data_IF_747612657768
#
_entry.id   IF_747612657768
#
_cell.length_a   1.000
_cell.length_b   1.000
_cell.length_c   1.000
_cell.angle_alpha   90.00
_cell.angle_beta   90.00
_cell.angle_gamma   90.00
#
_symmetry.space_group_name_H-M   'P 1'
#
loop_
_entity.id
_entity.type
_entity.pdbx_description
1 polymer ?
#
# COMPACT_ATOMS: atom_id res chain seq x y z
N UNK A 1 8.69 10.58 -10.96
CA UNK A 1 8.51 9.46 -9.76
C UNK A 1 7.31 10.02 -9.06
N UNK A 2 6.92 11.33 -8.99
CA UNK A 2 6.03 10.92 -7.65
C UNK A 2 4.39 10.54 -8.34
N UNK A 3 4.04 11.14 -9.22
CA UNK A 3 2.56 10.80 -9.88
C UNK A 3 2.24 9.39 -10.16
N UNK A 4 3.62 8.52 -10.81
CA UNK A 4 3.77 7.41 -10.65
C UNK A 4 3.54 6.33 -9.52
N UNK A 5 4.53 6.29 -7.98
CA UNK A 5 4.57 6.61 -7.11
C UNK A 5 2.81 6.64 -6.66
N UNK A 6 2.21 7.92 -6.79
CA UNK A 6 0.82 8.37 -5.95
C UNK A 6 -0.07 7.10 -6.48
N UNK A 7 -0.06 6.87 -8.05
CA UNK A 7 -1.12 6.26 -8.91
C UNK A 7 -0.80 4.83 -8.61
N UNK A 8 0.24 4.40 -7.79
CA UNK A 8 0.82 2.76 -7.81
C UNK A 8 0.46 2.92 -6.28
N UNK A 9 0.45 3.35 -5.32
CA UNK A 9 0.16 3.78 -3.89
C UNK A 9 -1.42 3.65 -3.69
N UNK A 10 -2.25 4.41 -4.90
CA UNK A 10 -3.45 4.33 -4.35
C UNK A 10 -4.49 3.43 -4.71
N UNK A 11 -3.65 2.49 -5.81
CA UNK A 11 -4.24 1.53 -6.36
C UNK A 11 -4.04 -0.03 -5.39
N UNK A 12 -2.64 0.48 -4.74
CA UNK A 12 -2.50 -0.44 -3.55
C UNK A 12 -3.35 -0.38 -2.03
N UNK A 13 -4.01 1.09 -1.95
CA UNK A 13 -4.57 1.21 -0.94
C UNK A 13 -6.47 0.88 -1.35
N UNK A 14 -6.32 0.60 -2.12
CA UNK A 14 -7.93 0.27 -2.73
C UNK A 14 -8.08 -0.96 -2.43
N UNK A 15 -6.97 -2.03 -3.11
CA UNK A 15 -7.21 -2.87 -2.76
C UNK A 15 -7.09 -3.80 -1.19
N UNK A 16 -6.36 -2.80 -0.45
CA UNK A 16 -5.73 -3.32 1.07
C UNK A 16 -7.44 -3.18 2.10
N UNK A 17 -7.79 -1.88 1.32
CA UNK A 17 -9.39 -1.47 1.73
C UNK A 17 -10.08 -2.34 1.87
N UNK A 18 -10.05 -3.27 0.96
CA UNK A 18 -11.07 -4.87 0.60
C UNK A 18 -10.39 -5.95 0.79
N UNK A 19 -9.61 -6.44 1.01
CA UNK A 19 -8.17 -7.69 0.97
C UNK A 19 -8.47 -7.91 2.24
N UNK A 20 -8.01 -6.99 3.15
CA UNK A 20 -7.47 -7.09 4.63
C UNK A 20 -8.87 -7.21 5.89
N UNK A 21 -9.95 -6.48 5.35
CA UNK A 21 -11.29 -6.71 6.10
C UNK A 21 -11.62 -8.24 5.86
N UNK A 22 -11.64 -8.55 4.89
CA UNK A 22 -12.37 -9.65 4.26
C UNK A 22 -11.22 -10.84 4.92
N UNK A 23 -9.86 -10.73 4.63
CA UNK A 23 -9.31 -11.76 5.51
C UNK A 23 -9.12 -11.93 6.77
N UNK A 24 -9.14 -10.70 7.71
CA UNK A 24 -9.89 -11.15 8.86
C UNK A 24 -11.17 -11.80 9.51
N UNK A 25 -12.27 -11.27 8.30
CA UNK A 25 -13.59 -12.03 8.46
C UNK A 25 -13.42 -13.35 8.22
N UNK A 26 -12.16 -13.93 7.17
CA UNK A 26 -12.26 -15.22 7.04
C UNK A 26 -11.25 -15.93 8.50
N UNK A 27 -10.31 -15.26 9.11
CA UNK A 27 -9.69 -15.64 9.67
C UNK A 27 -10.64 -15.42 11.38
N UNK A 28 -11.83 -15.17 11.21
CA UNK A 28 -12.78 -15.23 12.45
C UNK A 28 -12.15 -14.08 13.29
N UNK A 29 -11.41 -13.09 12.83
CA UNK A 29 -10.69 -11.84 13.61
C UNK A 29 -11.87 -10.96 12.96
N UNK A 30 -12.13 -10.19 14.57
CA UNK A 30 -13.06 -8.72 14.18
C UNK A 30 -12.60 -7.82 13.25
N UNK A 31 -12.90 -7.42 12.04
CA UNK A 31 -12.15 -6.39 10.86
C UNK A 31 -11.84 -5.00 11.55
N UNK A 32 -13.35 -4.87 12.09
CA UNK A 32 -13.38 -3.50 12.60
C UNK A 32 -12.20 -2.93 13.61
N UNK A 33 -12.07 -4.09 14.17
CA UNK A 33 -10.60 -3.82 15.39
C UNK A 33 -9.50 -4.04 14.61
N UNK A 34 -8.85 -4.55 13.94
CA UNK A 34 -8.02 -4.98 13.14
C UNK A 34 -7.53 -4.31 12.04
N UNK A 35 -8.36 -4.01 11.34
CA UNK A 35 -8.43 -3.68 9.74
C UNK A 35 -7.61 -1.76 9.67
N UNK A 36 -7.66 -1.06 10.15
CA UNK A 36 -7.54 0.25 10.53
C UNK A 36 -5.99 0.22 10.60
N UNK A 37 -5.47 -0.52 11.80
CA UNK A 37 -3.88 -0.45 11.95
C UNK A 37 -3.16 -1.64 10.53
N UNK A 38 -3.59 -2.28 10.79
CA UNK A 38 -2.94 -2.95 9.69
C UNK A 38 -3.01 -2.23 8.04
N UNK A 39 -4.29 -1.80 7.71
CA UNK A 39 -4.52 -0.80 6.24
C UNK A 39 -3.75 0.28 5.57
N UNK A 40 -3.13 0.59 7.81
CA UNK A 40 -2.44 2.16 7.15
C UNK A 40 -1.10 1.28 7.36
N UNK A 41 -0.39 1.04 8.03
CA UNK A 41 1.04 0.16 8.25
C UNK A 41 1.53 -0.50 6.72
N UNK A 42 0.19 -1.35 5.95
CA UNK A 42 0.44 -1.99 4.77
C UNK A 42 0.39 -0.63 3.76
N UNK A 43 -0.21 0.29 3.74
CA UNK A 43 -0.16 1.41 2.96
C UNK A 43 1.11 2.03 2.90
N UNK A 44 1.85 2.46 4.15
CA UNK A 44 2.81 2.86 4.63
C UNK A 44 4.18 2.23 4.32
N UNK A 45 4.29 1.23 4.35
CA UNK A 45 5.29 0.47 3.42
C UNK A 45 5.47 -0.06 2.63
N UNK A 46 4.00 -0.43 1.80
CA UNK A 46 3.96 -0.64 0.54
C UNK A 46 4.58 0.67 -0.85
N UNK A 47 3.48 2.05 -0.24
CA UNK A 47 4.42 3.66 -0.39
C UNK A 47 5.63 3.47 -0.44
N UNK A 48 6.25 3.57 0.65
CA UNK A 48 7.89 3.62 0.71
C UNK A 48 8.56 2.79 -0.37
N UNK A 49 8.20 1.67 -0.69
CA UNK A 49 8.58 0.69 -1.42
C UNK A 49 8.58 0.65 -3.05
N UNK A 50 7.22 1.25 -3.25
CA UNK A 50 6.66 1.78 -4.65
C UNK A 50 7.61 3.15 -5.25
N UNK A 51 7.66 3.81 -4.15
CA UNK A 51 8.51 5.37 -3.97
C UNK A 51 9.66 4.87 -4.29
N UNK A 52 10.44 4.10 -3.40
CA UNK A 52 11.85 3.87 -3.43
C UNK A 52 12.30 3.27 -4.66
N UNK A 53 11.02 2.33 -5.37
CA UNK A 53 11.70 1.63 -6.09
C UNK A 53 11.73 2.39 -7.61
N UNK A 54 10.90 3.20 -7.78
CA UNK A 54 10.56 4.30 -8.48
C UNK A 54 11.29 5.29 -8.49
N UNK A 55 11.97 6.09 -7.36
CA UNK A 55 13.13 6.58 -7.16
C UNK A 55 14.21 5.95 -8.12
N UNK A 56 14.50 5.11 -7.36
CA UNK A 56 16.22 4.04 -7.78
C UNK A 56 16.24 4.07 -9.43
N UNK A 57 14.33 3.56 -9.83
CA UNK A 57 14.82 3.11 -11.19
C UNK A 57 14.61 4.46 -12.14
N UNK A 58 13.97 5.14 -11.79
CA UNK A 58 14.08 6.69 -13.06
C UNK A 58 15.12 7.47 -12.45
N UNK A 59 16.09 7.55 -11.19
CA UNK A 59 16.82 8.38 -10.99
C UNK A 59 18.13 8.54 -12.06
N UNK A 60 18.45 6.93 -13.17
CA UNK A 60 19.22 7.35 -13.60
C UNK A 60 19.06 7.77 -14.71
N UNK A 61 17.79 7.68 -15.10
CA UNK A 61 17.56 9.02 -16.83
C UNK A 61 17.38 10.27 -16.86
N UNK A 62 17.38 10.87 -15.40
CA UNK A 62 17.36 12.05 -14.81
C UNK A 62 18.93 12.53 -14.94
N UNK A 63 19.56 11.72 -14.71
CA UNK A 63 21.41 12.29 -14.85
C UNK A 63 21.70 12.12 -16.53
#
# INVERSE_FOLDING_TARGET
VVGLALLGNMTTAAAMGTLVPLFFRQVGIDPAVASAPFISTSIDITGLLIYSFLASALIPYLI
#
